data_IF_293190918336
#
_entry.id   IF_293190918336
#
_cell.length_a   1.000
_cell.length_b   1.000
_cell.length_c   1.000
_cell.angle_alpha   90.00
_cell.angle_beta   90.00
_cell.angle_gamma   90.00
#
_symmetry.space_group_name_H-M   'P 1'
#
loop_
_entity.id
_entity.type
_entity.pdbx_description
1 polymer ?
#
# COMPACT_ATOMS: atom_id res chain seq x y z
N UNK A 1 6.26 13.80 18.36
CA UNK A 1 6.01 15.21 17.68
C UNK A 1 6.88 15.35 16.47
N UNK A 2 8.00 14.40 15.95
CA UNK A 2 8.39 14.73 14.98
C UNK A 2 8.00 13.87 13.70
N UNK A 3 7.49 12.49 14.03
CA UNK A 3 6.88 11.77 12.87
C UNK A 3 6.39 12.42 12.58
N UNK A 4 4.90 13.01 12.41
CA UNK A 4 4.20 13.60 11.46
C UNK A 4 4.57 14.96 10.47
N UNK A 5 5.93 15.69 11.29
CA UNK A 5 6.11 16.59 10.84
C UNK A 5 7.81 16.32 9.52
N UNK A 6 8.33 15.11 9.74
CA UNK A 6 8.98 14.47 9.04
C UNK A 6 9.19 14.31 7.70
N UNK A 7 7.31 14.81 7.64
CA UNK A 7 6.99 14.66 5.57
C UNK A 7 6.47 15.57 5.52
N UNK A 8 6.71 16.46 4.12
CA UNK A 8 6.56 17.26 3.95
C UNK A 8 4.74 17.52 3.50
N UNK A 9 3.91 18.86 3.61
CA UNK A 9 2.78 19.01 2.95
C UNK A 9 2.48 18.03 2.00
N UNK A 10 3.08 17.98 0.72
CA UNK A 10 2.84 17.42 -0.70
C UNK A 10 3.35 15.82 -0.23
N UNK A 11 4.08 15.10 0.21
CA UNK A 11 3.94 14.01 0.75
C UNK A 11 3.09 13.21 1.51
N UNK A 12 2.51 14.10 2.26
CA UNK A 12 1.52 13.51 3.00
C UNK A 12 0.32 13.75 2.24
N UNK A 13 0.17 14.91 1.87
CA UNK A 13 -1.23 14.71 0.84
C UNK A 13 -0.89 13.89 -0.27
N UNK A 14 0.10 13.14 -0.97
CA UNK A 14 0.13 12.15 -1.87
C UNK A 14 0.02 10.95 -1.04
N UNK A 15 0.90 10.58 0.20
CA UNK A 15 0.14 9.30 0.95
C UNK A 15 -1.00 9.19 1.41
N UNK A 16 -2.03 10.09 1.71
CA UNK A 16 -3.58 10.31 1.60
C UNK A 16 -4.03 9.72 0.68
N UNK A 17 -3.63 10.38 -0.69
CA UNK A 17 -4.84 9.99 -1.90
C UNK A 17 -3.96 9.21 -2.38
N UNK A 18 -2.81 7.94 -2.09
CA UNK A 18 -2.34 6.91 -2.55
C UNK A 18 -3.45 5.76 -1.98
N UNK A 19 -3.42 6.14 -0.16
CA UNK A 19 -4.06 5.18 0.71
C UNK A 19 -5.50 5.42 0.01
N UNK A 20 -6.35 6.49 -0.09
CA UNK A 20 -7.54 6.10 -0.59
C UNK A 20 -8.02 5.50 -2.00
N UNK A 21 -6.89 5.50 -3.14
CA UNK A 21 -6.85 5.00 -4.27
C UNK A 21 -7.00 3.57 -4.18
N UNK A 22 -5.84 3.36 -3.35
CA UNK A 22 -5.68 1.88 -3.03
C UNK A 22 -6.98 1.09 -1.98
N UNK A 23 -7.24 1.58 -1.45
CA UNK A 23 -8.57 1.15 -0.29
C UNK A 23 -9.51 1.19 -1.40
N UNK A 24 -10.05 1.87 -2.52
CA UNK A 24 -10.82 1.88 -3.29
C UNK A 24 -10.98 0.07 -4.23
N UNK A 25 -9.85 -0.11 -4.50
CA UNK A 25 -9.67 -1.37 -4.91
C UNK A 25 -10.03 -2.72 -4.51
N UNK A 26 -10.21 -2.20 -3.17
CA UNK A 26 -10.48 -3.60 -1.84
C UNK A 26 -11.89 -3.90 -2.55
N UNK A 27 -12.48 -5.09 -2.21
CA UNK A 27 -13.67 -5.42 -2.46
C UNK A 27 -14.21 -5.14 -1.15
N UNK A 28 -15.61 -4.97 -1.06
CA UNK A 28 -16.25 -4.63 0.28
C UNK A 28 -16.03 -5.32 1.22
N UNK A 29 -15.93 -7.01 0.79
CA UNK A 29 -15.80 -8.16 1.93
C UNK A 29 -14.35 -8.26 2.43
N UNK A 30 -13.19 -7.08 1.59
CA UNK A 30 -12.13 -7.30 2.43
C UNK A 30 -11.07 -6.03 2.63
N UNK A 31 -12.74 -4.79 3.04
CA UNK A 31 -12.31 -3.72 2.86
C UNK A 31 -12.57 -3.95 4.83
N UNK A 32 -11.26 -3.98 5.55
CA UNK A 32 -11.68 -3.95 6.89
C UNK A 32 -10.58 -3.06 7.20
N UNK A 33 -10.16 -2.78 8.77
CA UNK A 33 -9.41 -1.57 9.25
C UNK A 33 -8.13 -2.29 9.38
N UNK A 34 -7.71 -3.82 9.31
CA UNK A 34 -6.65 -4.07 9.30
C UNK A 34 -6.00 -4.36 8.13
N UNK A 35 -6.04 -4.66 7.04
CA UNK A 35 -6.13 -4.59 5.69
C UNK A 35 -5.26 -2.96 5.34
N UNK A 36 -6.63 -1.76 6.19
CA UNK A 36 -6.10 -0.64 5.66
C UNK A 36 -4.88 -0.62 6.20
N UNK A 37 -4.41 -0.65 7.74
CA UNK A 37 -3.73 -0.08 8.43
C UNK A 37 -1.90 -0.68 7.94
N UNK A 38 -2.48 -1.88 7.30
CA UNK A 38 -1.35 -2.64 6.57
C UNK A 38 -0.99 -1.80 5.02
N UNK A 39 -1.94 -1.65 4.62
CA UNK A 39 -1.64 -0.65 3.41
C UNK A 39 -1.23 0.97 3.74
N UNK A 40 -1.42 1.29 4.63
CA UNK A 40 -1.33 3.01 5.22
C UNK A 40 0.60 2.47 5.73
N UNK A 41 0.84 1.38 6.67
CA UNK A 41 1.88 1.09 7.04
C UNK A 41 3.15 1.12 5.95
N UNK A 42 2.61 0.48 4.94
CA UNK A 42 3.62 0.17 3.60
C UNK A 42 3.74 1.53 2.68
N UNK A 43 2.69 2.42 2.81
CA UNK A 43 2.98 3.63 2.06
C UNK A 43 3.81 4.71 2.81
N UNK A 44 4.12 4.41 4.15
CA UNK A 44 4.33 5.08 5.08
C UNK A 44 6.04 4.52 4.90
N UNK A 45 6.05 3.30 5.28
CA UNK A 45 7.60 2.77 5.13
C UNK A 45 8.37 3.14 3.24
N UNK A 46 7.10 3.02 2.74
CA UNK A 46 7.85 3.52 1.31
C UNK A 46 8.52 5.11 1.29
N UNK A 47 7.39 5.84 1.95
CA UNK A 47 7.90 7.40 1.91
C UNK A 47 9.24 7.26 2.80
N UNK A 48 9.59 6.86 3.98
CA UNK A 48 10.82 6.78 4.59
C UNK A 48 12.10 6.45 3.82
N UNK A 49 11.78 5.76 2.78
CA UNK A 49 12.61 5.23 1.79
C UNK A 49 12.88 6.19 0.47
N UNK A 50 12.41 6.80 0.38
CA UNK A 50 12.47 8.57 -0.15
C UNK A 50 11.44 8.55 -1.26
N UNK A 51 10.35 7.21 -1.11
CA UNK A 51 9.47 7.70 -1.98
C UNK A 51 8.55 8.30 -2.04
N UNK A 52 8.41 9.79 -2.41
CA UNK A 52 7.19 10.25 -2.40
C UNK A 52 6.48 10.96 -3.08
N UNK A 53 6.34 10.34 -4.58
CA UNK A 53 5.46 10.59 -5.27
C UNK A 53 3.82 9.60 -5.32
N UNK A 54 3.24 10.13 -5.61
CA UNK A 54 1.87 9.85 -5.72
C UNK A 54 2.18 8.49 -6.46
N UNK A 55 2.88 7.90 -7.51
CA UNK A 55 2.81 6.47 -8.11
C UNK A 55 3.56 6.00 -7.58
N UNK A 56 4.51 6.17 -6.47
CA UNK A 56 5.63 5.51 -6.10
C UNK A 56 4.68 5.00 -4.47
N UNK A 57 4.02 5.56 -4.17
CA UNK A 57 2.93 5.30 -2.44
C UNK A 57 1.75 4.52 -3.24
N UNK A 58 1.28 4.43 -4.39
CA UNK A 58 0.48 3.91 -4.71
C UNK A 58 0.58 2.55 -5.55
N UNK A 59 1.81 2.47 -5.48
CA UNK A 59 2.54 0.79 -5.72
C UNK A 59 2.92 0.35 -4.45
N UNK A 60 3.59 0.71 -3.37
CA UNK A 60 3.43 0.30 -2.59
C UNK A 60 2.17 -0.11 -1.47
N UNK A 61 1.34 0.74 -1.91
CA UNK A 61 0.10 0.21 -1.30
C UNK A 61 -0.73 -0.91 -2.23
N UNK A 62 -0.41 -1.07 -3.53
CA UNK A 62 -1.03 -2.04 -4.63
C UNK A 62 -0.47 -3.42 -4.18
N UNK A 63 0.70 -3.26 -3.68
CA UNK A 63 1.47 -4.79 -3.40
C UNK A 63 0.85 -5.52 -2.59
N UNK A 64 0.02 -4.61 -1.20
CA UNK A 64 -0.35 -5.50 -0.28
C UNK A 64 -2.04 -5.98 -0.97
N UNK A 65 -2.38 -4.83 -1.49
CA UNK A 65 -3.76 -5.56 -2.43
C UNK A 65 -3.60 -6.74 -2.87
N UNK A 66 -2.11 -6.89 -4.00
CA UNK A 66 -2.28 -7.99 -4.79
C UNK A 66 -2.01 -8.95 -4.11
N UNK A 67 -1.20 -9.02 -3.06
CA UNK A 67 -0.90 -10.13 -1.86
C UNK A 67 -2.04 -10.62 -1.12
N UNK A 68 -2.86 -9.86 -0.81
CA UNK A 68 -4.41 -10.20 0.00
C UNK A 68 -5.63 -10.65 -1.19
N UNK A 69 -5.49 -10.01 -2.20
CA UNK A 69 -6.41 -10.91 -3.29
C UNK A 69 -5.90 -11.45 -4.14
N UNK A 70 -4.58 -11.46 -4.75
CA UNK A 70 -4.16 -12.61 -5.46
C UNK A 70 -3.12 -13.13 -5.04
N UNK A 71 -3.01 -13.71 -3.54
CA UNK A 71 -1.86 -14.65 -3.24
C UNK A 71 -1.29 -15.42 -4.08
N UNK A 72 -0.05 -14.98 -4.17
CA UNK A 72 0.63 -16.05 -5.26
C UNK A 72 0.56 -17.56 -4.93
N UNK A 73 0.09 -17.36 -3.66
CA UNK A 73 0.38 -19.23 -2.93
C UNK A 73 0.63 -20.29 -4.17
N UNK A 74 -0.76 -20.99 -4.72
CA UNK A 74 -0.94 -21.61 -5.41
C UNK A 74 -0.48 -21.80 -6.86
N UNK A 75 -1.26 -20.47 -7.50
CA UNK A 75 -0.95 -20.07 -9.12
C UNK A 75 0.63 -19.96 -8.85
N UNK A 76 1.87 -19.48 -8.75
CA UNK A 76 3.08 -19.32 -8.86
C UNK A 76 3.69 -20.19 -8.16
N UNK A 77 3.46 -21.05 -7.20
CA UNK A 77 4.02 -22.27 -6.65
C UNK A 77 3.65 -23.13 -8.10
N UNK A 78 2.72 -23.48 -8.60
CA UNK A 78 2.79 -24.22 -9.95
C UNK A 78 3.48 -23.84 -10.81
N UNK A 79 3.81 -22.52 -11.17
CA UNK A 79 4.58 -22.33 -11.77
C UNK A 79 5.72 -22.60 -12.05
N UNK A 80 6.38 -22.34 -10.86
CA UNK A 80 7.66 -22.32 -10.23
C UNK A 80 7.76 -23.90 -10.42
N UNK A 81 7.05 -24.69 -9.65
CA UNK A 81 7.00 -26.06 -9.32
C UNK A 81 6.80 -26.92 -10.64
N UNK A 82 6.23 -26.45 -11.49
CA UNK A 82 6.46 -27.09 -12.62
C UNK A 82 4.89 -27.96 -13.32
#
# INVERSE_FOLDING_TARGET
MKSLLTFDQTTLANMTAALEYVCRKLPPDRDNPAIRKYIADEIIAASRKGQSSLGDLTSAGLKVVNVYLFPPGRSWLRALGG
#
